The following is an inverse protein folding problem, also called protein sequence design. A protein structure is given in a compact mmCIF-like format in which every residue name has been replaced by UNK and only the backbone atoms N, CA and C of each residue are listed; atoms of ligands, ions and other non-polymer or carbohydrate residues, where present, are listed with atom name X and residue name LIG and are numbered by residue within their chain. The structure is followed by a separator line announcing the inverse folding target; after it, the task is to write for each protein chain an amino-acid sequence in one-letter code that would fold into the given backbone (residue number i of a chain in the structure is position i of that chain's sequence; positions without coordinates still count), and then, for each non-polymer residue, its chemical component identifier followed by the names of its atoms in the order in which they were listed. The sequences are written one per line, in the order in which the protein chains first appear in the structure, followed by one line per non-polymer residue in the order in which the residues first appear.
data_IF_398887318421
#
_entry.id   IF_398887318421
#
_cell.length_a   1.000
_cell.length_b   1.000
_cell.length_c   1.000
_cell.angle_alpha   90.00
_cell.angle_beta   90.00
_cell.angle_gamma   90.00
#
_symmetry.space_group_name_H-M   'P 1'
#
loop_
_entity.id
_entity.type
_entity.pdbx_description
1 polymer ?
#
# COMPACT_ATOMS: atom_id res chain seq x y z
N UNK A 1 -0.73 74.95 52.68
CA UNK A 1 0.53 74.32 52.32
C UNK A 1 0.50 73.43 50.82
N UNK A 2 0.84 74.14 49.62
CA UNK A 2 0.82 74.01 48.20
C UNK A 2 1.56 72.93 47.77
N UNK A 3 0.98 71.49 47.30
CA UNK A 3 1.53 70.48 46.40
C UNK A 3 1.71 70.89 45.07
N UNK A 4 2.26 71.57 44.44
CA UNK A 4 2.75 71.40 43.21
C UNK A 4 3.06 70.09 42.01
N UNK A 5 1.89 70.03 41.61
CA UNK A 5 2.27 68.43 40.82
C UNK A 5 3.06 68.62 39.39
N UNK A 6 4.37 68.32 39.67
CA UNK A 6 5.20 68.00 38.24
C UNK A 6 4.56 67.34 37.42
N UNK A 7 4.14 67.95 36.14
CA UNK A 7 3.69 66.87 35.09
C UNK A 7 4.93 66.80 34.31
N UNK A 8 5.71 65.72 34.44
CA UNK A 8 7.26 65.35 33.42
C UNK A 8 6.36 65.15 32.34
N UNK A 9 6.32 65.78 30.96
CA UNK A 9 6.21 65.47 29.54
C UNK A 9 7.19 64.63 29.21
N UNK A 10 6.61 62.92 29.13
CA UNK A 10 7.89 62.48 28.70
C UNK A 10 7.34 62.16 26.98
N UNK A 11 7.56 62.64 26.09
CA UNK A 11 7.61 62.48 24.70
C UNK A 11 8.20 61.59 24.26
N UNK A 12 7.43 60.31 24.26
CA UNK A 12 7.74 59.06 23.23
C UNK A 12 7.40 59.38 21.61
N UNK A 13 8.62 59.77 21.36
CA UNK A 13 9.39 59.65 20.51
C UNK A 13 8.81 58.19 19.30
N UNK A 14 7.72 58.84 18.15
CA UNK A 14 7.45 57.25 17.77
C UNK A 14 8.59 56.81 16.23
N UNK A 15 9.10 55.43 16.93
CA UNK A 15 9.25 54.58 15.25
C UNK A 15 10.36 54.93 14.81
N UNK A 16 11.62 54.03 15.60
CA UNK A 16 12.78 53.59 14.52
C UNK A 16 12.62 52.32 14.49
N UNK A 17 11.86 51.90 13.24
CA UNK A 17 11.66 50.99 12.54
C UNK A 17 12.87 50.55 12.11
N UNK A 18 14.22 49.77 12.63
CA UNK A 18 15.41 48.97 12.22
C UNK A 18 14.69 48.17 11.33
N UNK A 19 14.88 48.46 10.20
CA UNK A 19 14.91 47.99 9.06
C UNK A 19 16.05 47.32 8.77
N UNK A 20 16.66 46.50 9.79
CA UNK A 20 17.61 45.71 9.34
C UNK A 20 17.51 44.60 7.81
N UNK A 21 18.02 45.18 7.02
CA UNK A 21 17.82 44.71 5.46
C UNK A 21 19.00 43.50 6.19
N UNK A 22 18.57 42.23 5.31
CA UNK A 22 19.18 40.72 5.62
C UNK A 22 20.58 41.08 4.72
N UNK A 23 21.48 41.19 5.44
CA UNK A 23 23.05 40.88 4.78
C UNK A 23 23.60 39.68 4.25
N UNK A 24 23.11 39.03 3.43
CA UNK A 24 23.07 37.35 2.53
C UNK A 24 24.57 38.16 2.71
N UNK A 25 25.33 36.68 3.70
CA UNK A 25 26.66 36.53 3.73
C UNK A 25 26.69 35.49 2.87
N UNK A 26 28.21 35.26 2.07
CA UNK A 26 28.87 34.19 1.17
C UNK A 26 28.73 32.55 1.80
N UNK A 27 28.96 32.91 3.72
CA UNK A 27 28.75 31.72 4.34
C UNK A 27 27.06 30.81 4.25
N UNK A 28 25.75 32.04 4.42
CA UNK A 28 24.89 31.52 4.08
C UNK A 28 24.16 30.84 3.23
N UNK A 29 25.45 31.44 2.13
CA UNK A 29 24.56 30.95 0.29
C UNK A 29 25.53 29.71 0.30
N UNK A 30 26.52 29.08 0.74
CA UNK A 30 27.64 27.96 0.71
C UNK A 30 26.13 26.82 0.85
N UNK A 31 25.76 27.70 2.81
CA UNK A 31 24.72 26.40 3.56
C UNK A 31 23.29 25.95 2.47
N UNK A 32 23.02 27.19 1.85
CA UNK A 32 22.08 26.61 0.73
C UNK A 32 22.79 26.23 -0.15
N UNK A 33 23.45 25.73 -0.98
CA UNK A 33 24.00 25.27 -2.24
C UNK A 33 24.51 23.85 -1.43
N UNK A 34 24.40 23.71 -0.40
CA UNK A 34 25.51 22.22 0.39
C UNK A 34 23.80 21.78 0.87
N UNK A 35 22.96 22.43 1.16
CA UNK A 35 21.50 22.14 1.28
C UNK A 35 21.11 21.59 0.18
N UNK A 36 20.86 22.59 -0.64
CA UNK A 36 20.56 21.71 -2.13
C UNK A 36 20.98 19.86 -2.72
N UNK A 37 22.66 20.64 -2.52
CA UNK A 37 23.47 18.86 -3.14
C UNK A 37 22.93 18.35 -2.08
N UNK A 38 22.91 18.16 -0.77
CA UNK A 38 22.73 17.19 -0.08
C UNK A 38 21.21 16.41 -0.63
N UNK A 39 20.14 17.65 -0.68
CA UNK A 39 18.46 16.68 -1.16
C UNK A 39 18.70 16.50 -2.57
N UNK A 40 19.74 16.81 -3.57
CA UNK A 40 19.51 16.47 -4.88
C UNK A 40 20.23 14.92 -4.70
N UNK A 41 21.29 14.74 -4.05
CA UNK A 41 22.05 13.41 -4.07
C UNK A 41 21.05 12.33 -3.35
N UNK A 42 19.88 12.93 -2.29
CA UNK A 42 19.02 12.02 -1.33
C UNK A 42 17.97 11.16 -2.45
N UNK A 43 17.34 12.63 -3.54
CA UNK A 43 16.55 12.44 -4.48
C UNK A 43 17.06 11.37 -5.59
N UNK A 44 18.19 11.54 -6.00
CA UNK A 44 19.10 10.58 -6.84
C UNK A 44 19.46 8.99 -6.30
N UNK A 45 19.57 9.09 -5.25
CA UNK A 45 19.58 7.85 -4.13
C UNK A 45 18.73 7.27 -4.31
N UNK A 46 17.72 7.46 -3.47
CA UNK A 46 16.58 6.65 -3.47
C UNK A 46 15.18 6.35 -4.85
N UNK A 47 15.69 6.53 -6.15
CA UNK A 47 15.00 6.85 -7.10
C UNK A 47 13.52 7.83 -6.61
N UNK A 48 13.51 8.50 -5.60
CA UNK A 48 11.99 9.09 -5.46
C UNK A 48 11.45 10.24 -6.90
N UNK A 49 12.37 10.05 -7.29
CA UNK A 49 11.47 11.03 -8.71
C UNK A 49 10.98 9.57 -9.43
N UNK A 50 11.13 8.78 -9.37
CA UNK A 50 10.60 7.07 -10.36
C UNK A 50 9.42 7.13 -9.85
N UNK A 51 9.07 6.97 -8.26
CA UNK A 51 8.31 6.63 -7.66
C UNK A 51 7.09 8.07 -7.48
N UNK A 52 7.55 8.85 -7.49
CA UNK A 52 6.60 10.28 -7.84
C UNK A 52 5.92 10.31 -8.83
N UNK A 53 6.87 10.03 -10.18
CA UNK A 53 6.39 9.99 -11.85
C UNK A 53 5.73 8.94 -11.89
N UNK A 54 5.49 7.85 -11.53
CA UNK A 54 4.94 6.54 -11.55
C UNK A 54 3.69 6.46 -10.71
N UNK A 55 3.48 7.66 -9.46
CA UNK A 55 2.11 7.25 -8.97
C UNK A 55 0.95 7.45 -9.39
N UNK A 56 1.34 7.92 -10.71
CA UNK A 56 0.18 8.09 -11.72
C UNK A 56 -0.80 7.49 -13.02
N UNK A 57 -0.61 6.51 -13.09
CA UNK A 57 -1.18 5.26 -13.76
C UNK A 57 -1.33 4.31 -12.71
N UNK A 58 -2.65 4.28 -11.54
CA UNK A 58 -2.82 3.17 -11.75
C UNK A 58 -3.38 2.48 -12.28
N UNK A 59 -2.47 0.75 -12.50
CA UNK A 59 -3.60 0.20 -13.96
C UNK A 59 -4.59 -0.48 -12.83
N UNK A 60 -5.52 -0.81 -13.51
CA UNK A 60 -6.42 -1.74 -13.37
C UNK A 60 -5.94 -3.26 -13.80
N UNK A 61 -6.51 -4.15 -12.82
CA UNK A 61 -5.61 -5.54 -13.09
C UNK A 61 -6.26 -6.59 -12.36
N UNK A 62 -6.80 -7.31 -12.84
CA UNK A 62 -7.63 -8.89 -12.45
C UNK A 62 -6.18 -9.82 -11.82
N UNK A 63 -6.77 -10.34 -10.57
CA UNK A 63 -5.66 -11.21 -10.12
C UNK A 63 -6.65 -12.20 -9.74
N UNK A 64 -6.44 -13.40 -10.28
CA UNK A 64 -7.13 -14.62 -9.23
C UNK A 64 -6.39 -15.27 -8.39
N UNK A 65 -7.21 -15.64 -7.36
CA UNK A 65 -6.66 -16.56 -5.66
C UNK A 65 -7.50 -17.42 -6.09
N UNK A 66 -6.36 -18.26 -5.30
CA UNK A 66 -6.76 -20.17 -5.12
C UNK A 66 -6.58 -19.80 -3.64
N UNK A 67 -7.43 -20.44 -2.91
CA UNK A 67 -7.60 -21.03 -1.49
C UNK A 67 -7.94 -22.08 -1.51
N UNK A 68 -6.98 -23.16 -1.01
CA UNK A 68 -7.20 -24.31 -0.96
C UNK A 68 -7.50 -25.51 0.57
N UNK A 69 -8.26 -26.22 0.39
CA UNK A 69 -8.39 -27.15 1.46
C UNK A 69 -8.89 -26.84 2.20
N UNK A 70 -10.22 -25.07 2.45
CA UNK A 70 -10.71 -25.27 3.88
C UNK A 70 -12.18 -25.37 4.23
N UNK A 71 -12.65 -25.13 4.61
CA UNK A 71 -14.07 -25.21 5.59
C UNK A 71 -15.16 -24.52 4.99
N UNK A 72 -16.24 -24.86 4.80
CA UNK A 72 -17.78 -24.65 4.14
C UNK A 72 -18.05 -23.23 4.92
N UNK A 73 -17.81 -22.99 6.03
CA UNK A 73 -17.88 -22.22 6.85
C UNK A 73 -16.76 -20.85 6.41
N UNK A 74 -15.57 -20.94 6.13
CA UNK A 74 -14.94 -20.03 5.30
C UNK A 74 -15.04 -19.78 4.45
N UNK A 75 -15.69 -20.60 3.48
CA UNK A 75 -16.42 -20.41 2.20
C UNK A 75 -17.79 -19.24 1.98
N UNK A 76 -17.98 -19.70 3.12
CA UNK A 76 -19.31 -18.69 3.08
C UNK A 76 -19.11 -17.47 4.14
N UNK A 77 -17.80 -17.00 4.52
CA UNK A 77 -17.30 -16.00 5.20
C UNK A 77 -17.15 -15.13 4.54
N UNK A 78 -16.59 -15.54 2.87
CA UNK A 78 -16.19 -14.53 1.56
C UNK A 78 -17.45 -14.53 0.73
N UNK A 79 -17.47 -13.25 0.08
CA UNK A 79 -18.63 -13.08 -0.81
C UNK A 79 -18.55 -11.67 -1.57
N UNK A 80 -18.73 -11.86 -2.80
CA UNK A 80 -18.61 -10.96 -3.90
C UNK A 80 -19.50 -9.68 -3.55
N UNK A 81 -18.32 -8.80 -3.79
CA UNK A 81 -17.93 -7.47 -3.09
C UNK A 81 -16.94 -7.09 -2.03
N UNK A 82 -16.86 -8.37 -1.34
CA UNK A 82 -16.29 -8.19 -0.26
C UNK A 82 -14.57 -7.33 -0.87
N UNK A 83 -13.89 -7.00 0.14
CA UNK A 83 -12.66 -6.66 0.00
C UNK A 83 -11.82 -7.73 0.79
N UNK A 84 -10.43 -8.22 0.17
CA UNK A 84 -9.28 -8.82 0.88
C UNK A 84 -8.11 -7.59 0.77
N UNK A 85 -7.86 -7.19 2.20
CA UNK A 85 -6.63 -6.76 2.88
C UNK A 85 -5.33 -8.05 3.05
N UNK A 86 -3.90 -7.58 2.35
CA UNK A 86 -3.14 -8.71 2.94
C UNK A 86 -2.52 -7.97 4.13
N UNK A 87 -2.60 -9.38 5.06
CA UNK A 87 -2.80 -9.37 6.23
C UNK A 87 -0.96 -8.87 6.81
N UNK A 88 -0.14 -8.79 6.02
CA UNK A 88 1.28 -8.35 6.58
C UNK A 88 1.62 -6.73 5.89
N UNK A 89 0.71 -6.34 5.01
CA UNK A 89 0.93 -4.80 4.44
C UNK A 89 -0.20 -3.52 5.14
N UNK A 90 -1.08 -4.23 5.30
CA UNK A 90 -2.22 -3.65 5.49
C UNK A 90 -2.78 -2.85 4.28
N UNK A 91 -2.39 -3.67 3.11
CA UNK A 91 -2.84 -2.93 1.64
C UNK A 91 -4.09 -3.63 1.36
N UNK A 92 -4.33 -2.84 0.38
CA UNK A 92 -5.73 -3.10 0.10
C UNK A 92 -5.35 -4.34 -1.49
N UNK A 93 -5.90 -5.82 -1.22
CA UNK A 93 -5.44 -6.48 -2.58
C UNK A 93 -6.45 -6.36 -3.31
N UNK A 94 -7.94 -5.56 -3.44
CA UNK A 94 -9.16 -5.37 -3.86
C UNK A 94 -10.75 -5.82 -3.30
N UNK A 95 -10.59 -5.84 -4.82
CA UNK A 95 -12.77 -6.31 -4.44
C UNK A 95 -13.25 -7.69 -4.91
N UNK A 96 -13.61 -8.40 -4.65
CA UNK A 96 -13.72 -9.59 -5.45
C UNK A 96 -15.04 -9.50 -6.24
N UNK A 97 -15.02 -9.87 -7.23
CA UNK A 97 -15.91 -9.69 -8.58
C UNK A 97 -16.05 -11.24 -8.74
N UNK A 98 -15.46 -12.33 -8.36
CA UNK A 98 -16.24 -13.61 -8.72
C UNK A 98 -15.91 -14.48 -7.89
N UNK A 99 -16.65 -15.19 -6.92
CA UNK A 99 -16.58 -16.27 -6.28
C UNK A 99 -16.86 -17.79 -6.99
N UNK A 100 -15.83 -18.93 -6.80
CA UNK A 100 -16.08 -20.63 -7.18
C UNK A 100 -15.79 -20.95 -6.18
N UNK A 101 -16.36 -21.65 -5.82
CA UNK A 101 -16.16 -22.87 -4.87
C UNK A 101 -16.79 -24.06 -5.14
N UNK A 102 -15.27 -25.34 -5.33
CA UNK A 102 -15.28 -26.41 -5.63
C UNK A 102 -14.78 -27.41 -4.57
N UNK A 103 -15.23 -28.85 -4.45
CA UNK A 103 -15.07 -29.83 -3.40
C UNK A 103 -13.10 -29.61 -3.73
N UNK A 104 -12.52 -29.87 -2.55
CA UNK A 104 -11.58 -29.54 -2.52
C UNK A 104 -10.82 -31.43 -3.17
N UNK A 105 -9.59 -31.80 -3.85
CA UNK A 105 -8.85 -32.69 -4.19
C UNK A 105 -8.14 -33.55 -3.78
N UNK A 106 -8.18 -34.38 -3.06
CA UNK A 106 -7.64 -35.24 -2.35
C UNK A 106 -6.76 -36.54 -3.14
N UNK A 107 -5.58 -36.90 -2.98
CA UNK A 107 -5.10 -37.97 -3.60
C UNK A 107 -4.98 -38.92 -2.23
N UNK A 108 -5.38 -40.15 -2.88
CA UNK A 108 -5.03 -41.20 -1.84
C UNK A 108 -4.66 -42.20 -2.43
N UNK A 109 -3.41 -43.08 -2.09
CA UNK A 109 -2.90 -44.14 -2.29
C UNK A 109 -3.95 -45.42 -2.10
N UNK A 110 -4.26 -46.40 -3.31
CA UNK A 110 -4.89 -47.77 -3.27
C UNK A 110 -3.77 -48.53 -2.78
N UNK A 111 -4.54 -50.01 -2.36
CA UNK A 111 -3.48 -50.73 -1.31
C UNK A 111 -2.80 -51.67 -2.73
N UNK A 112 -2.91 -51.05 -3.68
CA UNK A 112 -2.17 -51.90 -4.93
C UNK A 112 -0.81 -50.77 -5.74
N UNK A 113 -0.61 -49.89 -4.64
CA UNK A 113 -0.15 -48.48 -5.26
C UNK A 113 -0.62 -47.48 -6.21
N UNK A 114 -1.49 -47.92 -6.27
CA UNK A 114 -2.06 -46.53 -7.49
C UNK A 114 -2.20 -45.58 -6.83
N UNK A 115 -2.03 -44.38 -7.41
CA UNK A 115 -2.93 -42.82 -6.88
C UNK A 115 -4.10 -42.71 -7.43
N UNK A 116 -5.10 -42.48 -6.50
CA UNK A 116 -6.45 -41.69 -6.99
C UNK A 116 -6.92 -40.84 -6.33
N UNK A 117 -7.49 -40.21 -7.59
CA UNK A 117 -8.23 -38.62 -6.89
C UNK A 117 -9.28 -38.82 -6.71
N UNK A 118 -9.70 -38.39 -5.61
CA UNK A 118 -10.81 -37.92 -5.09
C UNK A 118 -10.97 -36.88 -4.62
N UNK A 119 -12.56 -36.81 -4.11
CA UNK A 119 -12.97 -35.19 -3.89
C UNK A 119 -13.39 -35.46 -2.67
N UNK A 120 -13.28 -34.16 -1.71
CA UNK A 120 -13.07 -34.17 -0.29
C UNK A 120 -14.62 -34.07 -0.23
N UNK A 121 -15.44 -34.08 0.93
CA UNK A 121 -16.80 -33.79 1.41
C UNK A 121 -16.57 -33.07 2.17
N UNK A 122 -15.56 -32.53 3.05
CA UNK A 122 -15.63 -31.61 4.13
C UNK A 122 -14.63 -30.62 3.57
N UNK A 123 -13.75 -30.56 2.72
CA UNK A 123 -13.05 -29.38 2.50
C UNK A 123 -12.94 -28.89 0.97
N UNK A 124 -13.20 -27.68 0.57
CA UNK A 124 -13.24 -27.04 -0.13
C UNK A 124 -12.28 -26.25 -0.90
N UNK A 125 -12.24 -26.27 -1.87
CA UNK A 125 -11.19 -25.21 -2.72
C UNK A 125 -12.01 -23.78 -3.04
N UNK A 126 -11.47 -22.57 -3.27
CA UNK A 126 -12.30 -21.23 -2.73
C UNK A 126 -11.08 -20.72 -4.46
N UNK A 127 -12.10 -20.32 -5.28
CA UNK A 127 -11.34 -19.89 -6.20
C UNK A 127 -11.92 -18.24 -6.33
N UNK A 128 -11.29 -16.65 -6.18
CA UNK A 128 -11.75 -15.63 -6.27
C UNK A 128 -10.70 -14.89 -7.41
N UNK A 129 -12.05 -14.06 -7.88
CA UNK A 129 -11.17 -12.91 -8.59
C UNK A 129 -11.21 -12.30 -8.51
N UNK A 130 -10.05 -10.87 -8.12
CA UNK A 130 -10.18 -10.15 -7.32
C UNK A 130 -9.93 -8.81 -8.24
N UNK A 131 -10.95 -7.62 -8.39
CA UNK A 131 -10.28 -6.41 -9.21
C UNK A 131 -9.31 -5.54 -8.33
N UNK A 132 -8.10 -5.24 -8.80
CA UNK A 132 -7.04 -4.99 -7.96
C UNK A 132 -6.35 -3.54 -8.71
N UNK A 133 -6.14 -2.36 -8.38
CA UNK A 133 -5.35 -1.24 -8.52
C UNK A 133 -3.62 -0.91 -7.93
N UNK A 134 -3.02 -0.95 -9.08
CA UNK A 134 -1.82 -0.96 -8.79
C UNK A 134 -0.55 -0.92 -9.92
N UNK A 135 0.56 -0.58 -9.59
CA UNK A 135 1.64 -0.26 -10.81
C UNK A 135 2.06 -1.37 -11.27
N UNK A 136 1.70 -1.56 -12.72
CA UNK A 136 1.81 -2.64 -13.76
C UNK A 136 3.08 -2.13 -14.27
N UNK A 137 4.38 -3.57 -14.33
CA UNK A 137 5.77 -3.02 -15.32
C UNK A 137 5.69 -4.43 -16.17
N UNK A 138 6.40 -4.32 -17.27
CA UNK A 138 6.27 -5.39 -18.28
C UNK A 138 6.86 -6.54 -18.05
N UNK A 139 7.21 -6.71 -16.33
CA UNK A 139 7.21 -8.50 -15.77
C UNK A 139 6.97 -8.25 -14.65
N UNK A 140 6.04 -7.50 -13.94
CA UNK A 140 5.84 -7.01 -12.06
C UNK A 140 4.77 -6.34 -12.00
N UNK A 141 3.45 -6.85 -11.14
CA UNK A 141 2.56 -5.90 -10.69
C UNK A 141 2.90 -5.85 -9.33
N UNK A 142 2.96 -4.43 -8.33
CA UNK A 142 2.93 -3.81 -7.52
C UNK A 142 1.71 -3.34 -6.91
N UNK A 143 1.46 -3.79 -5.92
CA UNK A 143 0.00 -3.55 -5.18
C UNK A 143 0.17 -2.40 -4.48
N UNK A 144 -0.22 -1.52 -4.50
CA UNK A 144 0.20 0.37 -3.49
C UNK A 144 1.35 0.09 -3.72
N UNK A 145 1.83 -0.20 -4.54
CA UNK A 145 3.35 0.65 -5.31
C UNK A 145 4.62 0.12 -4.65
N UNK A 146 4.61 -1.12 -3.59
CA UNK A 146 5.37 -1.02 -2.15
C UNK A 146 5.13 -2.86 -2.47
N UNK A 147 3.77 -3.18 -2.42
CA UNK A 147 4.42 -5.14 -2.48
C UNK A 147 4.11 -5.74 -3.72
N UNK A 148 5.45 -6.40 -4.14
CA UNK A 148 5.72 -7.20 -4.91
C UNK A 148 4.17 -8.56 -5.43
N UNK A 149 3.65 -8.54 -6.36
CA UNK A 149 2.59 -10.18 -6.58
C UNK A 149 2.68 -10.48 -7.88
N UNK A 150 2.84 -11.87 -7.90
CA UNK A 150 3.48 -12.67 -8.77
C UNK A 150 2.46 -14.07 -8.94
N UNK A 151 2.65 -14.46 -9.67
CA UNK A 151 1.40 -15.75 -9.72
C UNK A 151 2.75 -16.98 -9.30
N UNK A 152 2.44 -17.81 -8.50
CA UNK A 152 3.03 -18.77 -7.87
C UNK A 152 3.23 -18.56 -6.12
N UNK A 153 2.79 -16.97 -6.09
CA UNK A 153 3.31 -16.15 -4.43
C UNK A 153 1.87 -16.70 -3.79
N UNK A 154 2.17 -16.98 -2.60
CA UNK A 154 1.07 -17.45 -1.39
C UNK A 154 1.07 -16.26 -0.81
N UNK A 155 -0.15 -15.51 -0.99
CA UNK A 155 0.05 -14.39 0.62
C UNK A 155 -1.57 -14.61 1.47
N UNK A 156 -1.46 -13.69 2.93
CA UNK A 156 -2.61 -13.66 3.69
C UNK A 156 -3.18 -12.91 3.30
N UNK A 157 -4.49 -13.24 3.04
CA UNK A 157 -5.67 -12.33 3.13
C UNK A 157 -6.76 -12.28 4.01
N UNK A 158 -7.15 -11.29 4.73
CA UNK A 158 -8.23 -11.36 5.26
C UNK A 158 -9.45 -10.45 4.65
N UNK A 159 -10.90 -10.64 5.40
CA UNK A 159 -11.92 -9.77 5.07
C UNK A 159 -12.30 -9.19 6.85
N UNK A 160 -13.68 -9.19 7.38
CA UNK A 160 -14.33 -8.77 8.57
C UNK A 160 -14.05 -10.15 9.04
N UNK A 161 -14.59 -11.28 8.56
CA UNK A 161 -14.87 -12.63 8.57
C UNK A 161 -13.79 -13.54 9.06
N UNK A 162 -12.45 -13.34 7.77
CA UNK A 162 -11.72 -14.30 7.89
C UNK A 162 -10.50 -14.14 7.45
N UNK A 163 -9.31 -14.72 7.83
CA UNK A 163 -8.00 -14.96 7.61
C UNK A 163 -7.59 -15.81 6.91
N UNK A 164 -7.05 -16.01 5.53
CA UNK A 164 -7.33 -16.70 4.43
C UNK A 164 -5.60 -17.12 4.14
N UNK A 165 -5.18 -17.80 3.37
CA UNK A 165 -3.51 -18.04 3.07
C UNK A 165 -4.35 -18.39 1.17
N UNK A 166 -3.71 -17.75 0.14
CA UNK A 166 -3.99 -17.70 -0.78
C UNK A 166 -3.06 -17.42 -1.84
N UNK A 167 -2.99 -18.43 -2.61
CA UNK A 167 -2.27 -18.74 -4.13
C UNK A 167 -2.11 -17.51 -4.90
N UNK A 168 -1.43 -16.50 -5.52
CA UNK A 168 -2.08 -15.84 -6.72
C UNK A 168 -1.90 -17.07 -7.75
N UNK A 169 -3.00 -17.45 -8.67
CA UNK A 169 -2.56 -18.26 -10.04
C UNK A 169 -2.32 -16.78 -10.94
N UNK A 170 -2.84 -16.04 -11.09
CA UNK A 170 -2.62 -15.18 -12.20
C UNK A 170 -3.07 -13.29 -11.94
N UNK A 171 -2.58 -12.84 -12.57
CA UNK A 171 -2.35 -11.45 -12.71
C UNK A 171 -2.15 -10.76 -13.91
N UNK A 172 -3.17 -10.00 -14.50
CA UNK A 172 -3.68 -9.70 -15.87
C UNK A 172 -4.37 -8.64 -15.65
N UNK A 173 -3.70 -7.35 -16.49
CA UNK A 173 -4.67 -6.43 -16.95
C UNK A 173 -5.37 -6.01 -17.47
N UNK A 174 -6.32 -5.50 -16.71
CA UNK A 174 -7.81 -5.10 -17.89
C UNK A 174 -7.50 -3.62 -18.31
N UNK A 175 -7.26 -3.82 -19.32
CA UNK A 175 -7.59 -3.02 -20.56
C UNK A 175 -9.40 -2.36 -21.24
#
# INVERSE_FOLDING_TARGET
MFYERIWVNVKMSPNDKISKKPHFNIIDLLIVIMVVAIAAAVIVRYDIADKIGKASSEDNVRITLLIRSIREEACNAVSEGDSFIWNQSENLVGEIIRKEVTPAVVYSERNDGAIVKNYSELAYDLKCTVDASGSMTEKDFMLGGTNYLAPGITITVHNESVVLSALVMAVESVN
#
